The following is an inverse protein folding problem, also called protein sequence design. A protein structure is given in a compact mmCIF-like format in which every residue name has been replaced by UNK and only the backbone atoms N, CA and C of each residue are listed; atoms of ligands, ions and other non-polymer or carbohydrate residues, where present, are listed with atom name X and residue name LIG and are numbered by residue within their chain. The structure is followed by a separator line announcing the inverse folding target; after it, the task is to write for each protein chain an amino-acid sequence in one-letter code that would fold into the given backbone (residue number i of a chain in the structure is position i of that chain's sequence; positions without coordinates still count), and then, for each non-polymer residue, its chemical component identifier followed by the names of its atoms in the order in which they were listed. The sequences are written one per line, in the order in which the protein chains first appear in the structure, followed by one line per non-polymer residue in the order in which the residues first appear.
data_IF_692756715847
#
_entry.id   IF_692756715847
#
_cell.length_a   1.000
_cell.length_b   1.000
_cell.length_c   1.000
_cell.angle_alpha   90.00
_cell.angle_beta   90.00
_cell.angle_gamma   90.00
#
_symmetry.space_group_name_H-M   'P 1'
#
loop_
_entity.id
_entity.type
_entity.pdbx_description
1 polymer ?
#
# COMPACT_ATOMS: atom_id res chain seq x y z
N UNK A 1 -11.93 9.27 -14.07
CA UNK A 1 -11.70 7.38 -13.48
C UNK A 1 -11.67 6.76 -15.17
N UNK A 2 -9.86 6.65 -15.17
CA UNK A 2 -9.54 6.11 -16.78
C UNK A 2 -10.31 4.89 -16.84
N UNK A 3 -10.52 4.91 -18.36
CA UNK A 3 -11.27 3.21 -19.05
C UNK A 3 -10.70 2.19 -18.96
N UNK A 4 -9.17 1.94 -19.20
CA UNK A 4 -8.50 0.80 -18.94
C UNK A 4 -7.61 0.60 -17.54
N UNK A 5 -7.60 -0.85 -17.43
CA UNK A 5 -6.72 -1.33 -16.43
C UNK A 5 -5.45 -1.80 -16.91
N UNK A 6 -4.55 -0.66 -17.15
CA UNK A 6 -3.78 -0.96 -17.82
C UNK A 6 -2.67 0.24 -16.77
N UNK A 7 -1.08 -0.05 -16.80
CA UNK A 7 -0.26 1.12 -16.15
C UNK A 7 -1.10 2.15 -16.01
N UNK A 8 -0.89 3.50 -15.08
CA UNK A 8 -1.41 4.68 -15.10
C UNK A 8 -0.80 5.52 -16.07
N UNK A 9 0.29 5.54 -16.67
CA UNK A 9 1.19 6.35 -17.92
C UNK A 9 0.76 6.24 -19.10
N UNK A 10 0.32 4.72 -19.25
CA UNK A 10 -0.30 4.37 -20.82
C UNK A 10 -1.72 4.46 -20.68
N UNK A 11 -2.36 4.51 -19.83
CA UNK A 11 -3.88 4.91 -19.85
C UNK A 11 -4.02 6.58 -19.71
N UNK A 12 -3.18 7.11 -19.34
CA UNK A 12 -3.33 8.54 -19.55
C UNK A 12 -2.81 8.84 -21.02
N UNK A 13 -1.72 8.46 -21.62
CA UNK A 13 -1.19 9.11 -22.69
C UNK A 13 -2.24 8.76 -23.52
N UNK A 14 -3.10 7.34 -23.34
CA UNK A 14 -4.24 6.67 -24.63
C UNK A 14 -5.23 7.81 -24.41
N UNK A 15 -5.54 9.03 -23.08
CA UNK A 15 -6.67 9.30 -22.81
C UNK A 15 -6.22 10.72 -23.29
N UNK A 16 -4.91 11.13 -23.28
CA UNK A 16 -4.73 12.34 -23.56
C UNK A 16 -4.41 13.37 -22.35
N UNK A 17 -4.54 12.26 -21.64
CA UNK A 17 -4.61 13.06 -19.60
C UNK A 17 -2.91 13.33 -19.67
N UNK A 18 -3.13 14.42 -18.60
CA UNK A 18 -1.60 14.45 -17.83
C UNK A 18 -1.89 14.09 -16.24
N UNK A 19 -1.37 13.18 -15.45
CA UNK A 19 -1.25 12.98 -14.33
C UNK A 19 -0.54 14.31 -13.31
N UNK A 20 -1.03 14.91 -12.83
CA UNK A 20 -0.65 15.43 -11.82
C UNK A 20 -0.56 15.57 -10.14
N UNK A 21 1.02 15.42 -9.74
CA UNK A 21 1.01 14.82 -8.15
C UNK A 21 0.81 15.65 -6.96
N UNK A 22 0.39 16.87 -7.73
CA UNK A 22 0.51 18.09 -6.79
C UNK A 22 -0.75 18.47 -7.03
N UNK A 23 -1.70 18.27 -7.76
CA UNK A 23 -3.11 18.22 -7.98
C UNK A 23 -3.95 16.76 -6.84
N UNK A 24 -2.86 16.47 -6.97
CA UNK A 24 -3.46 14.75 -5.89
C UNK A 24 -3.42 14.80 -4.62
N UNK A 25 -2.28 15.84 -4.41
CA UNK A 25 -1.90 16.01 -3.32
C UNK A 25 -2.79 17.29 -2.04
N UNK A 26 -3.61 17.96 -3.38
CA UNK A 26 -4.74 19.24 -3.11
C UNK A 26 -5.95 18.67 -2.70
N UNK A 27 -6.21 17.60 -3.63
CA UNK A 27 -7.58 16.74 -3.60
C UNK A 27 -7.54 15.80 -2.15
N UNK A 28 -6.24 15.29 -1.80
CA UNK A 28 -5.86 14.90 -0.47
C UNK A 28 -6.20 15.50 0.63
N UNK A 29 -5.70 17.20 0.61
CA UNK A 29 -5.87 17.95 1.75
C UNK A 29 -7.71 18.31 1.94
N UNK A 30 -8.46 18.42 0.40
CA UNK A 30 -9.27 18.74 0.33
C UNK A 30 -10.50 17.57 1.38
N UNK A 31 -9.61 16.38 0.96
CA UNK A 31 -10.47 15.06 1.55
C UNK A 31 -10.07 15.31 2.77
N UNK A 32 -8.76 15.48 3.76
CA UNK A 32 -8.25 15.67 4.86
C UNK A 32 -9.07 16.55 5.96
N UNK A 33 -9.20 17.73 5.08
CA UNK A 33 -10.20 18.56 5.88
C UNK A 33 -11.71 18.23 6.06
N UNK A 34 -12.14 17.06 5.72
CA UNK A 34 -13.96 16.81 5.78
C UNK A 34 -13.86 14.67 6.17
N UNK A 35 -12.80 14.63 6.77
CA UNK A 35 -12.70 13.30 7.85
C UNK A 35 -11.58 12.97 8.76
N UNK A 36 -11.89 12.63 9.53
CA UNK A 36 -11.12 12.20 10.53
C UNK A 36 -9.51 11.33 10.43
N UNK A 37 -10.20 10.05 9.29
CA UNK A 37 -8.99 9.33 8.46
C UNK A 37 -9.42 9.76 7.12
N UNK A 38 -8.49 9.52 6.42
CA UNK A 38 -8.12 9.44 5.24
C UNK A 38 -7.05 8.29 5.22
N UNK A 39 -7.79 7.65 4.07
CA UNK A 39 -6.89 5.79 3.85
C UNK A 39 -6.41 6.47 2.05
N UNK A 40 -5.11 6.67 1.84
CA UNK A 40 -4.80 6.11 0.21
C UNK A 40 -4.43 4.69 -0.30
N UNK A 41 -5.23 4.19 -1.12
CA UNK A 41 -4.80 3.44 -1.81
C UNK A 41 -3.91 4.15 -2.84
N UNK A 42 -2.41 3.09 -2.98
CA UNK A 42 -2.28 3.36 -4.68
C UNK A 42 -2.64 2.41 -5.84
N UNK A 43 -1.80 2.44 -6.76
CA UNK A 43 -2.29 1.80 -7.93
C UNK A 43 -0.60 0.57 -8.25
N UNK A 44 -1.41 -0.34 -8.61
CA UNK A 44 -0.23 -1.18 -8.96
C UNK A 44 0.75 -1.68 -7.63
N UNK A 45 2.45 -1.49 -7.84
CA UNK A 45 3.07 -1.70 -7.24
C UNK A 45 3.38 -0.73 -6.37
N UNK A 46 4.36 -0.75 -5.66
CA UNK A 46 5.00 0.93 -4.93
C UNK A 46 5.79 2.22 -5.83
N UNK A 47 6.38 1.43 -7.32
CA UNK A 47 7.34 1.81 -7.78
C UNK A 47 6.27 1.55 -9.57
N UNK A 48 5.26 2.30 -9.31
CA UNK A 48 4.45 2.17 -10.60
C UNK A 48 4.55 3.77 -11.48
N UNK A 49 5.06 4.08 -12.94
CA UNK A 49 5.16 4.98 -13.56
C UNK A 49 3.68 6.03 -14.04
N UNK A 50 3.75 7.20 -13.41
CA UNK A 50 3.24 7.97 -13.56
C UNK A 50 3.21 8.84 -15.05
N UNK A 51 4.19 9.18 -15.32
CA UNK A 51 4.68 10.06 -16.24
C UNK A 51 6.58 9.97 -16.35
N UNK A 52 7.28 10.16 -17.37
CA UNK A 52 8.47 9.39 -18.03
C UNK A 52 9.03 9.72 -16.60
N UNK A 53 8.92 10.36 -15.90
CA UNK A 53 9.90 11.35 -15.04
C UNK A 53 9.65 11.00 -13.14
N UNK A 54 8.50 10.35 -13.14
CA UNK A 54 8.00 10.52 -11.66
C UNK A 54 7.16 8.67 -11.61
N UNK A 55 7.01 8.13 -11.11
CA UNK A 55 6.34 6.80 -10.57
C UNK A 55 5.67 7.08 -9.07
N UNK A 56 4.72 6.10 -8.55
CA UNK A 56 3.82 6.26 -7.49
C UNK A 56 5.00 6.57 -6.04
N UNK A 57 6.10 6.27 -5.98
CA UNK A 57 6.85 6.72 -4.48
C UNK A 57 7.04 7.93 -4.43
N UNK A 58 7.19 8.41 -5.72
CA UNK A 58 7.20 10.41 -5.98
C UNK A 58 5.89 10.63 -5.61
N UNK A 59 4.92 9.99 -5.68
CA UNK A 59 3.31 10.09 -4.62
C UNK A 59 3.42 10.47 -3.31
N UNK A 60 3.85 9.23 -3.30
CA UNK A 60 3.66 8.74 -1.80
C UNK A 60 4.92 9.80 -0.86
N UNK A 61 5.86 10.45 -1.59
CA UNK A 61 6.78 11.27 -0.92
C UNK A 61 5.96 12.30 -0.88
N UNK A 62 5.55 12.99 -2.17
CA UNK A 62 4.72 14.40 -1.87
C UNK A 62 3.44 14.35 -0.86
N UNK A 63 3.08 13.31 -0.55
CA UNK A 63 1.87 12.86 0.68
C UNK A 63 2.39 12.82 1.57
N UNK A 64 3.56 12.26 1.71
CA UNK A 64 4.23 12.28 2.93
C UNK A 64 3.54 11.65 3.88
N UNK A 65 2.87 10.63 3.76
CA UNK A 65 1.85 9.58 4.68
C UNK A 65 3.04 8.46 4.61
N UNK A 66 2.37 7.69 5.94
CA UNK A 66 2.96 6.53 6.62
C UNK A 66 2.07 5.53 5.84
N UNK A 67 3.14 4.34 4.95
CA UNK A 67 2.74 3.38 4.43
C UNK A 67 2.81 2.28 5.00
N UNK A 68 1.60 1.51 4.78
CA UNK A 68 1.49 -0.02 4.50
C UNK A 68 1.21 -0.44 3.40
N UNK A 69 2.21 -2.08 3.67
CA UNK A 69 2.32 -2.71 2.69
C UNK A 69 0.97 -4.15 3.31
N UNK A 70 0.52 -4.39 1.35
CA UNK A 70 0.19 -5.55 1.82
C UNK A 70 1.08 -6.56 1.19
N UNK A 71 1.45 -8.02 1.23
CA UNK A 71 2.00 -8.71 0.99
C UNK A 71 1.01 -9.65 0.44
N UNK A 72 0.70 -9.86 -1.03
CA UNK A 72 -0.05 -11.45 -1.37
C UNK A 72 1.05 -12.72 -1.34
N UNK A 73 0.51 -13.64 -0.43
CA UNK A 73 1.00 -14.76 -0.02
C UNK A 73 0.88 -15.68 -1.08
N UNK A 74 2.02 -15.94 -1.89
CA UNK A 74 2.57 -16.38 -3.05
C UNK A 74 4.17 -16.71 -3.32
N UNK A 75 4.05 -17.67 -4.35
CA UNK A 75 5.57 -17.65 -4.39
C UNK A 75 6.39 -16.45 -4.85
N UNK A 76 7.22 -16.18 -4.79
CA UNK A 76 8.37 -14.92 -4.55
C UNK A 76 8.36 -13.78 -3.72
N UNK A 77 6.79 -13.95 -2.97
CA UNK A 77 6.43 -13.29 -1.94
C UNK A 77 7.18 -12.03 -1.37
N UNK A 78 8.36 -13.12 -0.79
CA UNK A 78 9.33 -12.69 -0.31
C UNK A 78 10.10 -11.47 -0.31
N UNK A 79 10.69 -12.08 -1.98
CA UNK A 79 11.79 -10.86 -2.55
C UNK A 79 11.09 -9.70 -3.06
N UNK A 80 9.90 -9.91 -3.15
CA UNK A 80 8.99 -8.48 -3.56
C UNK A 80 8.36 -7.46 -2.31
N UNK A 81 8.26 -8.51 -1.10
CA UNK A 81 7.94 -7.79 0.08
C UNK A 81 9.59 -6.72 0.82
N UNK A 82 10.34 -7.39 0.50
CA UNK A 82 11.79 -6.94 1.20
C UNK A 82 12.23 -5.98 0.09
N UNK A 83 12.18 -6.10 -1.10
CA UNK A 83 12.61 -5.03 -1.91
C UNK A 83 11.87 -3.94 -2.16
N UNK A 84 10.00 -4.26 -1.97
CA UNK A 84 9.31 -2.93 -1.57
C UNK A 84 9.95 -2.21 -0.34
N UNK A 85 10.38 -2.98 0.46
CA UNK A 85 10.46 -2.22 1.86
C UNK A 85 11.39 -1.56 1.83
N UNK A 86 12.73 -1.77 1.31
CA UNK A 86 13.95 -1.39 0.97
C UNK A 86 13.50 0.14 0.00
N UNK A 87 12.78 0.08 -0.55
CA UNK A 87 11.96 0.97 -1.77
C UNK A 87 11.47 2.17 -0.85
N UNK A 88 10.51 1.56 0.16
CA UNK A 88 9.79 3.06 0.67
C UNK A 88 10.74 3.59 1.58
N UNK A 89 11.93 2.76 2.80
CA UNK A 89 12.75 3.22 3.61
C UNK A 89 13.59 3.76 2.66
N UNK A 90 14.18 3.94 1.28
CA UNK A 90 15.12 4.19 1.18
C UNK A 90 14.65 5.66 0.58
N UNK A 91 13.35 5.89 0.10
CA UNK A 91 12.76 7.57 0.25
C UNK A 91 12.32 8.06 1.15
N UNK A 92 13.15 7.51 2.29
CA UNK A 92 12.69 8.40 3.80
C UNK A 92 10.89 8.25 4.37
N UNK A 93 10.41 7.45 3.73
CA UNK A 93 8.84 7.30 3.93
C UNK A 93 8.89 6.43 5.18
N UNK A 94 8.05 6.84 6.16
CA UNK A 94 8.25 5.75 7.35
C UNK A 94 6.73 4.78 6.99
N UNK A 95 7.37 3.51 7.45
CA UNK A 95 7.06 2.39 6.99
C UNK A 95 6.30 1.82 8.00
N UNK A 96 4.81 2.34 8.15
CA UNK A 96 3.89 1.87 9.71
C UNK A 96 3.34 0.44 9.89
N UNK A 97 3.80 -0.53 8.92
CA UNK A 97 3.13 -2.01 8.82
C UNK A 97 2.67 -2.58 7.65
N UNK A 98 2.48 -3.96 8.17
CA UNK A 98 1.93 -4.62 6.56
C UNK A 98 0.79 -5.46 7.32
N UNK A 99 0.51 -5.96 5.79
CA UNK A 99 -0.81 -7.11 5.78
C UNK A 99 -0.44 -8.20 5.16
N UNK A 100 -0.13 -9.58 5.50
CA UNK A 100 -0.02 -10.82 4.84
C UNK A 100 -1.57 -11.17 4.40
N UNK A 101 -1.67 -11.53 3.13
CA UNK A 101 -2.84 -11.70 2.71
C UNK A 101 -2.76 -12.92 1.52
N UNK A 102 -3.77 -14.19 2.31
CA UNK A 102 -3.45 -15.43 1.72
C UNK A 102 -4.42 -15.53 0.30
N UNK A 103 -3.63 -14.70 -0.26
CA UNK A 103 -4.58 -15.11 -2.02
C UNK A 103 -4.37 -16.21 -2.86
N UNK A 104 -2.94 -17.06 -2.80
CA UNK A 104 -3.17 -18.39 -3.28
C UNK A 104 -3.62 -19.64 -1.99
N UNK A 105 -4.92 -20.19 -2.62
CA UNK A 105 -5.18 -21.12 -1.19
C UNK A 105 -4.53 -22.31 -1.92
N UNK A 106 -3.43 -22.58 -2.53
CA UNK A 106 -2.66 -23.48 -3.15
C UNK A 106 -1.23 -23.32 -2.70
N UNK A 107 -0.53 -22.37 -1.68
CA UNK A 107 0.52 -21.68 -1.77
C UNK A 107 1.30 -22.89 -0.75
N UNK A 108 1.79 -23.69 -1.15
CA UNK A 108 3.06 -24.68 0.01
C UNK A 108 4.05 -23.69 1.04
N UNK A 109 3.65 -24.07 2.12
CA UNK A 109 4.36 -23.47 3.31
C UNK A 109 3.93 -21.94 3.56
N UNK A 110 2.98 -21.73 3.94
CA UNK A 110 2.64 -20.27 3.81
C UNK A 110 2.94 -19.82 5.14
N UNK A 111 3.00 -20.67 6.14
CA UNK A 111 3.25 -20.16 7.93
C UNK A 111 4.57 -20.05 8.36
N UNK A 112 5.44 -20.66 7.20
CA UNK A 112 7.41 -20.54 6.98
C UNK A 112 7.60 -19.79 6.41
N UNK A 113 6.47 -18.94 5.07
CA UNK A 113 7.01 -17.88 4.34
C UNK A 113 6.60 -16.90 5.31
N UNK A 114 5.63 -16.88 6.34
CA UNK A 114 4.97 -15.81 6.95
C UNK A 114 6.39 -15.55 7.91
N UNK A 115 6.22 -16.61 8.55
CA UNK A 115 7.91 -16.48 9.35
C UNK A 115 8.98 -15.61 9.04
N UNK A 116 9.20 -15.69 7.82
CA UNK A 116 10.68 -15.79 6.95
C UNK A 116 10.50 -14.20 7.07
N UNK A 117 9.47 -13.61 6.70
CA UNK A 117 8.69 -12.26 6.73
C UNK A 117 8.98 -11.58 7.98
N UNK A 118 8.01 -11.97 8.75
CA UNK A 118 8.49 -11.71 10.30
C UNK A 118 9.50 -11.54 11.06
N UNK A 119 10.71 -12.21 10.69
CA UNK A 119 12.11 -12.08 11.18
C UNK A 119 12.50 -11.20 10.18
N UNK A 120 12.44 -10.85 8.74
CA UNK A 120 13.00 -9.57 8.07
C UNK A 120 12.26 -8.73 7.85
N UNK A 121 11.29 -8.43 8.26
CA UNK A 121 10.46 -6.93 8.25
C UNK A 121 10.69 -6.56 9.90
N UNK A 122 11.29 -5.21 10.06
CA UNK A 122 10.85 -4.63 10.72
C UNK A 122 9.92 -3.40 11.05
N UNK A 123 8.81 -4.16 10.90
CA UNK A 123 7.61 -3.26 11.27
C UNK A 123 6.75 -4.36 11.97
N UNK A 124 5.18 -3.97 12.18
CA UNK A 124 4.07 -4.56 12.71
C UNK A 124 3.55 -5.05 11.54
N UNK A 125 3.11 -6.62 12.12
CA UNK A 125 2.85 -7.52 11.05
C UNK A 125 0.78 -6.91 12.08
N UNK A 126 0.13 -5.86 10.87
CA UNK A 126 -0.84 -5.63 11.06
C UNK A 126 -2.17 -6.53 11.42
N UNK A 127 -2.15 -7.84 10.33
CA UNK A 127 -2.72 -9.04 10.02
C UNK A 127 -2.22 -9.90 9.47
N UNK A 128 -2.80 -10.80 9.46
CA UNK A 128 -2.71 -12.11 8.66
C UNK A 128 -3.95 -12.55 8.29
N UNK A 129 -4.82 -12.15 6.96
CA UNK A 129 -5.96 -11.93 6.23
C UNK A 129 -6.51 -13.32 5.69
N UNK A 130 -6.84 -14.45 5.83
CA UNK A 130 -6.69 -15.90 5.29
C UNK A 130 -7.57 -15.97 3.94
N UNK A 131 -7.56 -16.91 3.76
CA UNK A 131 -8.30 -17.01 1.81
C UNK A 131 -10.09 -16.87 2.24
N UNK A 132 -9.94 -16.12 1.49
CA UNK A 132 -11.76 -15.49 2.11
C UNK A 132 -12.17 -16.10 0.42
N UNK A 133 -13.39 -17.34 0.44
CA UNK A 133 -14.05 -18.02 -0.73
C UNK A 133 -14.89 -16.38 -1.50
N UNK A 134 -15.18 -14.81 -0.69
CA UNK A 134 -16.16 -14.43 -1.29
C UNK A 134 -15.64 -12.85 -1.06
N UNK A 135 -15.21 -12.18 -1.44
CA UNK A 135 -14.67 -10.71 -1.10
C UNK A 135 -15.52 -9.92 -0.18
N UNK A 136 -15.15 -10.10 1.15
CA UNK A 136 -16.33 -9.27 2.42
C UNK A 136 -14.49 -8.13 3.35
N UNK A 137 -15.21 -7.36 3.02
CA UNK A 137 -14.06 -6.18 3.55
C UNK A 137 -14.38 -6.25 5.30
N UNK A 138 -15.84 -6.64 5.58
CA UNK A 138 -16.02 -6.59 7.12
C UNK A 138 -15.47 -7.93 7.83
N UNK A 139 -14.92 -8.73 6.77
CA UNK A 139 -14.44 -10.30 7.60
C UNK A 139 -12.99 -9.72 7.07
N UNK A 140 -12.67 -8.94 6.15
CA UNK A 140 -11.18 -8.70 5.93
C UNK A 140 -10.80 -7.69 7.17
N UNK A 141 -11.38 -6.88 7.90
CA UNK A 141 -11.43 -5.87 8.58
C UNK A 141 -11.54 -6.56 9.69
N UNK A 142 -12.02 -7.49 10.42
CA UNK A 142 -12.07 -7.69 11.66
C UNK A 142 -10.98 -8.51 12.29
N UNK A 143 -11.24 -7.82 13.69
CA UNK A 143 -9.87 -7.69 14.66
C UNK A 143 -8.61 -6.99 13.92
N UNK A 144 -8.49 -6.46 12.93
CA UNK A 144 -7.35 -5.32 12.22
C UNK A 144 -7.31 -4.51 13.33
N UNK A 145 -6.38 -4.32 14.07
CA UNK A 145 -5.73 -2.73 14.93
C UNK A 145 -5.46 -1.96 14.51
N UNK A 146 -5.84 -1.10 13.70
CA UNK A 146 -5.61 0.42 13.22
C UNK A 146 -5.14 1.31 14.48
N UNK A 147 -5.23 1.22 15.81
CA UNK A 147 -4.33 2.08 16.56
C UNK A 147 -3.31 1.80 16.68
N UNK A 148 -2.36 1.06 16.18
CA UNK A 148 -0.73 1.62 15.57
C UNK A 148 -0.37 2.53 14.39
N UNK A 149 -1.55 2.64 13.39
CA UNK A 149 -1.78 3.60 12.45
C UNK A 149 -2.14 4.82 12.84
N UNK A 150 -2.92 5.01 13.96
CA UNK A 150 -3.65 6.37 14.55
C UNK A 150 -2.94 6.71 15.40
N UNK A 151 -2.17 6.30 15.76
CA UNK A 151 -1.37 7.00 17.40
C UNK A 151 -1.01 7.92 17.33
N UNK A 152 -0.20 7.97 15.70
CA UNK A 152 0.87 8.91 15.87
C UNK A 152 -0.16 10.55 15.47
N UNK A 153 -1.02 10.40 15.19
CA UNK A 153 -2.33 11.23 14.62
C UNK A 153 -3.33 11.96 15.17
N UNK A 154 -2.56 11.48 16.78
CA UNK A 154 -3.31 12.01 17.99
C UNK A 154 -2.41 12.80 18.46
N UNK A 155 -0.83 13.25 18.51
CA UNK A 155 0.14 14.28 19.04
C UNK A 155 -0.62 15.81 18.36
N UNK A 156 -1.30 16.12 19.27
CA UNK A 156 -1.59 17.68 18.76
C UNK A 156 -0.72 18.52 19.31
N UNK A 157 0.34 18.79 19.08
CA UNK A 157 1.17 19.66 19.71
C UNK A 157 0.52 21.17 19.21
#
# INVERSE_FOLDING_TARGET
MMRESIAPHIAAAREGIKLDIARIVEAHKTASAKADIVVVEGVGGFRVPLDDTHDTADLAVALNLPVVLVVGMRLGCISHALLTVEAIMSRGLTFAGWVANRVDPTMLYPDENLETLRARIDAPLLRVIPHLASLDAARAADSLDIGVLTHPLHRKD
#
